data_IF_399011410318
#
_entry.id   IF_399011410318
#
_cell.length_a   1.000
_cell.length_b   1.000
_cell.length_c   1.000
_cell.angle_alpha   90.00
_cell.angle_beta   90.00
_cell.angle_gamma   90.00
#
_symmetry.space_group_name_H-M   'P 1'
#
loop_
_entity.id
_entity.type
_entity.pdbx_description
1 polymer ?
#
# COMPACT_ATOMS: atom_id res chain seq x y z
N UNK A 1 -69.60 56.43 26.80
CA UNK A 1 -68.12 56.92 26.60
C UNK A 1 -67.64 55.50 26.74
N UNK A 2 -67.13 55.03 25.71
CA UNK A 2 -66.81 53.62 25.74
C UNK A 2 -65.21 53.36 26.24
N UNK A 3 -65.18 52.36 27.00
CA UNK A 3 -63.88 51.90 27.28
C UNK A 3 -64.03 50.21 27.76
N UNK A 4 -64.23 49.83 26.21
CA UNK A 4 -64.02 48.20 26.19
C UNK A 4 -62.54 48.36 26.17
N UNK A 5 -61.82 47.57 27.13
CA UNK A 5 -60.35 47.14 27.22
C UNK A 5 -60.31 46.54 26.18
N UNK A 6 -59.05 46.80 25.07
CA UNK A 6 -58.33 46.51 24.53
C UNK A 6 -57.00 45.53 24.68
N UNK A 7 -57.26 45.04 26.46
CA UNK A 7 -56.68 44.35 26.50
C UNK A 7 -56.30 42.63 25.95
N UNK A 8 -57.16 42.00 25.48
CA UNK A 8 -57.53 40.88 24.64
C UNK A 8 -56.44 40.58 23.53
N UNK A 9 -56.75 41.74 22.93
CA UNK A 9 -56.32 41.53 21.21
C UNK A 9 -54.77 42.24 21.48
N UNK A 10 -54.29 42.75 22.12
CA UNK A 10 -53.16 43.44 22.48
C UNK A 10 -51.85 41.87 23.29
N UNK A 11 -52.39 41.30 24.11
CA UNK A 11 -51.53 40.25 24.29
C UNK A 11 -51.79 38.97 22.47
N UNK A 12 -53.19 38.99 22.00
CA UNK A 12 -53.04 37.95 20.78
C UNK A 12 -51.86 38.77 20.07
N UNK A 13 -51.44 39.78 19.87
CA UNK A 13 -50.79 40.52 19.04
C UNK A 13 -49.03 39.93 19.78
N UNK A 14 -49.21 40.80 21.05
CA UNK A 14 -47.83 40.06 21.37
C UNK A 14 -47.38 38.29 20.98
N UNK A 15 -48.24 37.18 21.31
CA UNK A 15 -48.03 35.96 21.21
C UNK A 15 -47.72 35.80 20.28
N UNK A 16 -48.51 35.96 18.87
CA UNK A 16 -48.17 36.04 17.29
C UNK A 16 -46.58 36.72 17.17
N UNK A 17 -46.37 37.93 17.65
CA UNK A 17 -44.94 38.01 17.34
C UNK A 17 -43.88 37.37 17.85
N UNK A 18 -44.16 37.12 19.07
CA UNK A 18 -42.50 35.85 20.01
C UNK A 18 -43.43 34.80 18.61
N UNK A 19 -43.98 34.36 18.56
CA UNK A 19 -43.97 33.22 17.64
C UNK A 19 -43.23 33.37 16.25
N UNK A 20 -43.46 34.18 15.39
CA UNK A 20 -43.09 34.59 14.63
C UNK A 20 -41.48 35.07 14.55
N UNK A 21 -41.03 35.41 15.51
CA UNK A 21 -39.56 35.80 15.96
C UNK A 21 -38.85 34.20 16.58
N UNK A 22 -39.39 33.39 17.22
CA UNK A 22 -39.11 32.22 17.48
C UNK A 22 -39.01 31.55 15.93
N UNK A 23 -39.79 31.34 15.13
CA UNK A 23 -40.10 30.85 13.98
C UNK A 23 -38.86 30.99 12.88
N UNK A 24 -38.18 32.27 13.07
CA UNK A 24 -37.26 33.45 12.39
C UNK A 24 -35.81 32.56 12.84
N UNK A 25 -35.62 32.70 14.17
CA UNK A 25 -34.65 31.95 14.87
C UNK A 25 -34.56 30.50 14.60
N UNK A 26 -35.12 29.86 14.62
CA UNK A 26 -35.47 28.52 14.32
C UNK A 26 -34.82 28.08 12.56
N UNK A 27 -35.31 28.98 12.14
CA UNK A 27 -34.88 28.78 10.38
C UNK A 27 -33.59 29.54 10.54
N UNK A 28 -32.67 30.63 10.93
CA UNK A 28 -31.25 31.17 11.02
C UNK A 28 -30.81 29.50 11.55
N UNK A 29 -31.35 28.77 12.84
CA UNK A 29 -30.49 27.61 12.80
C UNK A 29 -29.93 26.18 12.55
N UNK A 30 -31.59 26.42 11.24
CA UNK A 30 -31.34 25.18 10.23
C UNK A 30 -30.65 25.35 8.99
N UNK A 31 -29.93 27.06 8.65
CA UNK A 31 -29.33 27.39 7.68
C UNK A 31 -28.30 27.01 8.12
N UNK A 32 -27.84 27.74 9.51
CA UNK A 32 -26.41 26.66 9.97
C UNK A 32 -26.09 26.00 10.37
N UNK A 33 -26.73 24.58 10.48
CA UNK A 33 -26.88 23.23 10.78
C UNK A 33 -26.78 22.95 9.39
N UNK A 34 -27.30 22.97 8.34
CA UNK A 34 -26.99 22.72 7.22
C UNK A 34 -25.91 23.14 6.02
N UNK A 35 -25.23 24.49 6.75
CA UNK A 35 -23.80 24.48 5.92
C UNK A 35 -22.86 23.81 7.15
N UNK A 36 -22.75 23.63 8.41
CA UNK A 36 -21.82 22.81 9.00
C UNK A 36 -22.03 21.43 8.79
N UNK A 37 -23.10 21.09 8.06
CA UNK A 37 -22.96 19.48 7.66
C UNK A 37 -22.98 19.27 6.22
N UNK A 38 -23.05 20.47 5.11
CA UNK A 38 -22.43 20.42 4.48
C UNK A 38 -20.67 20.52 4.03
N UNK A 39 -20.16 21.28 5.17
CA UNK A 39 -18.92 21.74 5.39
C UNK A 39 -18.27 19.92 6.28
N UNK A 40 -18.85 19.18 6.81
CA UNK A 40 -18.24 18.39 7.60
C UNK A 40 -18.18 17.30 6.43
N UNK A 41 -19.65 17.20 5.61
CA UNK A 41 -19.39 15.96 4.10
C UNK A 41 -18.47 16.24 3.52
N UNK A 42 -18.07 17.66 3.43
CA UNK A 42 -17.14 17.91 2.04
C UNK A 42 -15.58 17.48 2.76
N UNK A 43 -15.49 17.83 3.86
CA UNK A 43 -14.44 17.35 4.77
C UNK A 43 -13.58 15.90 4.74
N UNK A 44 -15.28 15.44 4.80
CA UNK A 44 -14.93 13.60 5.07
C UNK A 44 -14.76 13.12 4.00
N UNK A 45 -15.62 13.66 2.61
CA UNK A 45 -15.22 13.07 1.42
C UNK A 45 -13.42 13.44 0.87
N UNK A 46 -12.89 14.42 1.40
CA UNK A 46 -11.59 15.40 1.12
C UNK A 46 -10.55 13.88 1.44
N UNK A 47 -10.93 13.61 2.85
CA UNK A 47 -10.37 12.58 3.37
C UNK A 47 -10.24 10.89 3.11
N UNK A 48 -11.46 10.78 2.59
CA UNK A 48 -11.66 9.29 1.84
C UNK A 48 -10.92 9.75 0.62
N UNK A 49 -11.10 10.78 0.14
CA UNK A 49 -10.03 10.87 -1.14
C UNK A 49 -8.65 10.67 -0.99
N UNK A 50 -8.25 11.09 0.47
CA UNK A 50 -6.85 11.04 0.67
C UNK A 50 -6.14 9.62 1.14
N UNK A 51 -7.39 8.96 1.88
CA UNK A 51 -6.94 7.39 2.22
C UNK A 51 -6.98 7.00 1.20
N UNK A 52 -8.03 6.67 -0.16
CA UNK A 52 -8.13 6.31 -1.43
C UNK A 52 -6.47 6.18 -2.27
N UNK A 53 -5.84 7.50 -2.35
CA UNK A 53 -5.16 7.75 -2.59
C UNK A 53 -3.39 6.61 -2.31
N UNK A 54 -3.42 7.22 -0.84
CA UNK A 54 -2.36 6.01 0.38
C UNK A 54 -2.51 4.65 -0.05
N UNK A 55 -3.96 4.51 -0.61
CA UNK A 55 -3.99 2.81 -0.58
C UNK A 55 -3.35 2.14 -1.99
N UNK A 56 -3.98 2.95 -2.38
CA UNK A 56 -3.42 2.90 -3.72
C UNK A 56 -1.57 2.96 -4.02
N UNK A 57 -1.63 3.66 -3.69
CA UNK A 57 0.48 3.68 -3.37
C UNK A 57 1.11 2.74 -2.84
N UNK A 58 0.18 2.62 -1.62
CA UNK A 58 0.94 1.22 -0.66
C UNK A 58 0.76 -0.01 -1.61
N UNK A 59 -0.24 -0.32 -2.46
CA UNK A 59 -0.71 -1.18 -3.28
C UNK A 59 0.06 -1.06 -4.43
N UNK A 60 0.92 -0.65 -5.50
CA UNK A 60 1.68 0.09 -6.46
C UNK A 60 2.96 -0.43 -5.45
N UNK A 61 3.24 -0.01 -5.06
CA UNK A 61 4.73 -0.28 -3.76
C UNK A 61 4.76 -1.44 -3.31
N UNK A 62 3.86 -2.34 -2.94
CA UNK A 62 3.60 -3.80 -2.61
C UNK A 62 3.85 -4.61 -3.97
N UNK A 63 3.46 -3.93 -4.96
CA UNK A 63 3.69 -4.73 -6.16
C UNK A 63 4.91 -4.99 -7.12
N UNK A 64 5.39 -3.45 -6.47
CA UNK A 64 6.99 -3.14 -7.38
C UNK A 64 7.92 -3.86 -6.42
N UNK A 65 7.63 -4.28 -5.28
CA UNK A 65 8.36 -4.58 -3.99
C UNK A 65 8.54 -6.78 -4.38
N UNK A 66 7.59 -6.95 -4.84
CA UNK A 66 6.68 -8.49 -5.51
C UNK A 66 7.39 -8.46 -6.43
N UNK A 67 8.02 -7.87 -7.25
CA UNK A 67 8.21 -8.14 -8.54
C UNK A 67 10.17 -8.34 -8.50
N UNK A 68 10.78 -6.98 -7.44
CA UNK A 68 12.20 -7.31 -7.10
C UNK A 68 12.31 -8.86 -6.67
N UNK A 69 11.54 -9.12 -4.88
CA UNK A 69 11.44 -10.22 -4.60
C UNK A 69 11.36 -11.59 -5.40
N UNK A 70 10.27 -11.82 -6.70
CA UNK A 70 10.65 -12.86 -7.79
C UNK A 70 12.07 -12.69 -8.78
N UNK A 71 12.13 -11.90 -8.63
CA UNK A 71 14.29 -11.48 -9.96
C UNK A 71 14.85 -11.94 -8.74
N UNK A 72 14.97 -12.43 -7.23
CA UNK A 72 15.72 -12.25 -6.54
C UNK A 72 15.72 -14.40 -6.21
N UNK A 73 14.54 -14.68 -6.58
CA UNK A 73 14.86 -15.85 -6.57
C UNK A 73 15.57 -17.06 -7.37
N UNK A 74 15.66 -18.32 -6.78
CA UNK A 74 16.70 -19.12 -7.42
C UNK A 74 15.97 -20.06 -8.30
N UNK A 75 16.49 -19.58 -9.63
CA UNK A 75 15.53 -20.56 -11.04
C UNK A 75 15.36 -22.06 -10.53
N UNK A 76 16.21 -22.30 -10.04
CA UNK A 76 16.18 -23.82 -9.53
C UNK A 76 15.49 -24.30 -7.91
N UNK A 77 14.97 -23.03 -7.49
CA UNK A 77 14.45 -23.81 -5.75
C UNK A 77 13.26 -22.64 -5.74
N UNK A 78 13.27 -21.86 -6.37
CA UNK A 78 12.34 -20.82 -6.34
C UNK A 78 11.97 -20.40 -4.95
N UNK A 79 13.23 -20.08 -4.30
CA UNK A 79 13.53 -19.35 -2.99
C UNK A 79 14.72 -18.20 -3.37
N UNK A 80 14.66 -17.24 -2.64
CA UNK A 80 15.83 -16.12 -2.38
C UNK A 80 16.82 -16.59 -2.09
N UNK A 81 17.58 -15.89 -2.89
CA UNK A 81 19.35 -16.10 -3.25
C UNK A 81 20.03 -15.42 -2.10
N UNK A 82 20.19 -16.54 -0.73
CA UNK A 82 21.14 -16.04 0.31
C UNK A 82 23.07 -16.14 0.11
N UNK A 83 22.88 -16.80 -0.84
CA UNK A 83 23.87 -17.56 -1.11
C UNK A 83 24.25 -17.51 -2.92
N UNK A 84 24.30 -16.55 -3.11
CA UNK A 84 23.98 -16.30 -4.88
C UNK A 84 25.57 -16.02 -5.10
N UNK A 85 25.51 -17.21 -6.11
CA UNK A 85 26.94 -17.47 -6.95
C UNK A 85 26.63 -17.06 -8.86
N UNK A 86 27.52 -16.39 -8.97
CA UNK A 86 27.48 -16.30 -10.25
C UNK A 86 28.40 -17.26 -11.23
N UNK A 87 27.75 -17.96 -12.13
CA UNK A 87 28.28 -18.27 -13.31
C UNK A 87 28.92 -17.49 -14.36
N UNK A 88 29.96 -16.83 -14.54
CA UNK A 88 30.82 -16.23 -14.86
C UNK A 88 31.02 -15.97 -16.70
N UNK A 89 31.01 -17.28 -17.10
CA UNK A 89 30.63 -17.50 -18.73
C UNK A 89 29.66 -17.03 -19.16
N UNK A 90 28.41 -17.18 -18.39
CA UNK A 90 26.66 -16.89 -18.67
C UNK A 90 26.29 -15.59 -18.23
N UNK A 91 26.27 -15.62 -16.69
CA UNK A 91 25.80 -14.10 -15.99
C UNK A 91 24.66 -14.44 -15.78
N UNK A 92 24.50 -15.77 -15.37
CA UNK A 92 23.47 -16.69 -14.43
C UNK A 92 23.86 -16.53 -13.16
N UNK A 93 22.74 -16.53 -12.13
CA UNK A 93 23.18 -16.49 -11.02
C UNK A 93 21.97 -17.48 -10.07
N UNK A 94 22.75 -18.01 -8.86
CA UNK A 94 21.82 -19.60 -8.16
C UNK A 94 22.44 -19.31 -7.33
N UNK A 95 21.58 -20.04 -6.29
CA UNK A 95 22.01 -20.28 -4.86
C UNK A 95 23.04 -21.17 -4.76
N UNK A 96 24.01 -21.21 -4.32
CA UNK A 96 25.04 -22.02 -3.91
C UNK A 96 24.78 -23.64 -3.84
N UNK A 97 23.97 -23.91 -2.52
CA UNK A 97 23.35 -25.02 -2.82
C UNK A 97 22.50 -25.85 -3.87
N UNK A 98 21.94 -24.84 -4.69
CA UNK A 98 20.69 -25.69 -5.35
C UNK A 98 22.16 -25.61 -7.03
N UNK A 99 23.20 -25.07 -6.93
CA UNK A 99 23.83 -25.09 -7.74
C UNK A 99 24.93 -26.39 -7.80
N UNK A 100 25.61 -27.00 -6.37
CA UNK A 100 26.49 -27.37 -5.78
C UNK A 100 25.07 -29.15 -6.41
N UNK A 101 23.91 -29.01 -5.82
CA UNK A 101 22.74 -30.47 -5.80
C UNK A 101 22.62 -30.23 -7.53
N UNK A 102 22.46 -29.52 -8.44
CA UNK A 102 22.54 -29.99 -10.03
C UNK A 102 23.97 -30.17 -10.16
N UNK A 103 25.16 -29.97 -9.64
CA UNK A 103 26.14 -30.39 -10.28
C UNK A 103 26.38 -31.67 -10.01
N UNK A 104 26.22 -32.44 -9.08
CA UNK A 104 26.33 -33.69 -8.25
C UNK A 104 25.82 -34.34 -9.42
N UNK A 105 24.30 -33.90 -9.58
CA UNK A 105 23.06 -34.88 -10.63
C UNK A 105 24.07 -34.33 -11.81
N UNK A 106 25.66 -34.09 -12.29
CA UNK A 106 25.97 -34.58 -13.62
C UNK A 106 27.26 -35.00 -13.45
N UNK A 107 27.60 -35.74 -11.95
CA UNK A 107 29.06 -36.44 -11.76
C UNK A 107 29.83 -36.85 -12.63
N UNK A 108 30.88 -37.07 -13.10
CA UNK A 108 32.01 -37.57 -13.64
C UNK A 108 32.26 -37.14 -14.92
N UNK A 109 31.88 -35.13 -14.92
CA UNK A 109 31.71 -34.68 -16.47
C UNK A 109 33.30 -33.22 -16.06
N UNK A 110 34.09 -33.66 -17.02
CA UNK A 110 34.88 -32.35 -16.51
C UNK A 110 34.22 -30.99 -16.37
N UNK A 111 33.27 -30.45 -17.16
CA UNK A 111 32.45 -29.29 -17.83
C UNK A 111 31.34 -29.48 -17.24
N UNK A 112 30.74 -28.53 -16.82
CA UNK A 112 29.14 -28.55 -16.29
C UNK A 112 28.47 -27.51 -17.29
N UNK A 113 27.11 -28.07 -17.31
CA UNK A 113 26.58 -26.87 -18.33
C UNK A 113 25.15 -26.06 -17.34
N UNK A 114 25.35 -24.83 -17.53
CA UNK A 114 24.20 -23.80 -16.97
C UNK A 114 22.99 -24.45 -16.75
N UNK A 115 22.04 -24.37 -15.90
CA UNK A 115 20.68 -25.05 -15.76
C UNK A 115 19.69 -24.32 -16.96
N UNK A 116 20.32 -23.19 -17.12
CA UNK A 116 19.37 -21.90 -17.97
C UNK A 116 19.76 -22.06 -19.40
N UNK A 117 20.80 -21.88 -19.93
CA UNK A 117 21.07 -21.65 -21.10
C UNK A 117 22.27 -22.59 -21.47
N UNK A 118 23.08 -23.42 -20.71
CA UNK A 118 23.24 -24.60 -21.26
C UNK A 118 24.27 -24.36 -21.63
N UNK A 119 25.13 -23.30 -21.41
CA UNK A 119 26.68 -22.87 -21.55
C UNK A 119 27.38 -23.56 -20.42
N UNK A 120 28.68 -24.35 -21.08
CA UNK A 120 29.32 -25.04 -20.26
C UNK A 120 30.41 -24.12 -19.66
N UNK A 121 30.79 -24.45 -18.50
CA UNK A 121 31.77 -23.73 -17.32
C UNK A 121 31.87 -24.50 -16.01
N UNK A 122 33.25 -23.79 -16.03
CA UNK A 122 33.77 -24.75 -14.76
C UNK A 122 34.20 -24.79 -13.64
N UNK A 123 34.18 -25.00 -12.23
CA UNK A 123 34.23 -24.81 -11.08
C UNK A 123 35.14 -22.84 -10.99
N UNK A 124 36.32 -22.85 -11.78
CA UNK A 124 36.67 -21.84 -11.65
C UNK A 124 35.92 -20.41 -12.23
N UNK A 125 34.94 -20.47 -13.16
CA UNK A 125 33.44 -19.50 -13.96
C UNK A 125 32.64 -19.47 -12.45
N UNK A 126 32.91 -19.65 -11.35
CA UNK A 126 32.19 -19.55 -9.97
C UNK A 126 32.20 -18.86 -9.14
N UNK A 127 31.64 -17.30 -9.26
CA UNK A 127 31.68 -15.70 -7.69
C UNK A 127 30.96 -16.03 -7.27
N UNK A 128 31.13 -16.03 -6.05
CA UNK A 128 29.71 -15.20 -5.35
C UNK A 128 29.61 -13.99 -5.69
N UNK A 129 28.14 -13.68 -5.94
CA UNK A 129 27.45 -12.90 -6.37
C UNK A 129 26.62 -11.46 -5.14
N UNK A 130 27.87 -11.12 -4.89
CA UNK A 130 27.65 -10.01 -3.33
C UNK A 130 26.46 -9.09 -3.61
N UNK A 131 26.64 -8.82 -4.81
CA UNK A 131 25.20 -7.85 -4.92
C UNK A 131 23.95 -8.25 -5.12
N UNK A 132 23.92 -9.42 -5.92
CA UNK A 132 22.62 -10.58 -5.66
C UNK A 132 22.24 -10.50 -3.87
N UNK A 133 23.01 -10.78 -3.18
CA UNK A 133 23.16 -11.55 -1.72
C UNK A 133 22.82 -10.07 -0.81
N UNK A 134 23.20 -8.79 -0.97
CA UNK A 134 22.91 -7.94 -0.38
C UNK A 134 21.23 -7.55 -0.89
N UNK A 135 21.02 -7.44 -1.48
CA UNK A 135 19.59 -7.14 -2.58
C UNK A 135 18.68 -8.30 -1.84
N UNK A 136 18.88 -9.71 -1.43
CA UNK A 136 18.59 -10.82 -0.94
C UNK A 136 18.25 -10.40 0.30
N UNK A 137 19.05 -9.80 0.91
CA UNK A 137 19.02 -9.43 2.76
C UNK A 137 18.26 -8.45 2.63
N UNK A 138 18.13 -7.33 2.13
CA UNK A 138 17.26 -6.52 2.42
C UNK A 138 15.64 -6.73 1.52
N UNK A 139 15.67 -7.74 1.26
CA UNK A 139 14.50 -8.36 0.51
C UNK A 139 13.61 -9.04 1.74
N UNK A 140 14.73 -10.52 2.05
CA UNK A 140 13.98 -10.65 3.66
C UNK A 140 13.71 -9.59 5.08
N UNK A 141 14.37 -8.83 4.78
CA UNK A 141 14.15 -8.07 6.08
C UNK A 141 12.37 -7.04 5.38
N UNK A 142 12.50 -6.87 4.28
CA UNK A 142 11.04 -6.22 4.00
C UNK A 142 10.37 -7.35 3.97
N UNK A 143 9.74 -8.48 4.23
CA UNK A 143 8.98 -9.35 3.80
C UNK A 143 8.52 -9.44 4.92
N UNK A 144 9.68 -9.11 6.26
CA UNK A 144 9.34 -9.26 7.72
C UNK A 144 8.63 -7.54 8.23
N UNK A 145 8.68 -6.83 7.36
CA UNK A 145 7.35 -5.76 7.63
C UNK A 145 6.29 -5.76 7.25
N UNK A 146 6.59 -6.14 6.03
CA UNK A 146 5.29 -6.30 5.05
C UNK A 146 4.28 -7.43 5.85
N UNK A 147 4.59 -8.50 6.48
CA UNK A 147 3.83 -9.64 7.63
C UNK A 147 3.78 -9.18 8.27
N UNK A 148 3.59 -7.78 9.38
CA UNK A 148 3.40 -6.70 10.15
C UNK A 148 2.00 -6.35 9.97
#
# INVERSE_FOLDING_TARGET
MSSLSNAPKEELLRIIGEGQAFAEELCQMNEELERERIAAVAERDRALAAKHIAEQALNEAKAAIQEVLERLKCPITDEIMKDAMLICACGHTFSEVSLILYEVSQAGRYWQTCPICRELFCENDLMENYAVRDLADVAVALLRVMSM
#
